data_IF_026664411051
#
_entry.id   IF_026664411051
#
_cell.length_a   1.000
_cell.length_b   1.000
_cell.length_c   1.000
_cell.angle_alpha   90.00
_cell.angle_beta   90.00
_cell.angle_gamma   90.00
#
_symmetry.space_group_name_H-M   'P 1'
#
loop_
_entity.id
_entity.type
_entity.pdbx_description
1 polymer ?
#
# COMPACT_ATOMS: atom_id res chain seq x y z
N UNK A 1 55.30 -3.96 21.54
CA UNK A 1 54.56 -3.03 22.54
C UNK A 1 53.42 -3.36 22.34
N UNK A 2 52.54 -4.58 22.99
CA UNK A 2 52.04 -4.73 24.09
C UNK A 2 51.40 -3.44 24.89
N UNK A 3 50.21 -3.21 25.00
CA UNK A 3 49.01 -4.02 25.90
C UNK A 3 47.46 -3.52 25.91
N UNK A 4 46.71 -4.03 26.14
CA UNK A 4 45.40 -4.22 26.29
C UNK A 4 44.20 -3.30 26.28
N UNK A 5 42.78 -3.88 26.37
CA UNK A 5 41.82 -3.33 26.60
C UNK A 5 41.66 -3.40 28.21
N UNK A 6 40.37 -2.53 28.70
CA UNK A 6 39.31 -3.00 29.47
C UNK A 6 38.40 -2.43 29.27
N UNK A 7 37.31 -2.98 29.81
CA UNK A 7 36.46 -4.04 30.45
C UNK A 7 34.99 -3.38 30.45
N UNK A 8 34.06 -4.33 30.82
CA UNK A 8 32.36 -4.72 30.82
C UNK A 8 32.07 -4.03 31.95
N UNK A 9 31.28 -3.23 32.42
CA UNK A 9 30.15 -3.23 33.49
C UNK A 9 29.03 -3.36 33.65
N UNK A 10 29.02 -4.58 34.28
CA UNK A 10 27.65 -4.71 34.21
C UNK A 10 26.86 -3.87 35.82
N UNK A 11 25.80 -3.77 35.49
CA UNK A 11 25.17 -3.18 36.24
C UNK A 11 23.90 -3.78 36.70
N UNK A 12 23.95 -4.28 38.47
CA UNK A 12 23.26 -5.68 39.07
C UNK A 12 22.03 -5.14 38.86
N UNK A 13 20.65 -5.07 39.25
CA UNK A 13 19.39 -5.18 39.76
C UNK A 13 19.79 -4.81 41.46
N UNK A 14 19.19 -3.99 42.01
CA UNK A 14 19.22 -3.44 43.44
C UNK A 14 17.57 -3.29 43.52
N UNK A 15 16.88 -4.58 44.00
CA UNK A 15 15.40 -4.77 44.68
C UNK A 15 15.17 -3.61 46.11
N UNK A 16 14.41 -2.80 46.22
CA UNK A 16 14.25 -2.32 47.98
C UNK A 16 13.30 -0.57 47.42
N UNK A 17 11.94 -0.61 46.79
CA UNK A 17 10.78 -1.15 47.92
C UNK A 17 9.66 -1.66 47.45
N UNK A 18 8.92 -2.82 48.15
CA UNK A 18 7.98 -2.95 49.73
C UNK A 18 7.05 -2.14 48.73
N UNK A 19 5.64 -2.56 48.91
CA UNK A 19 4.30 -2.27 49.64
C UNK A 19 3.69 -1.42 49.14
N UNK A 20 2.86 -0.98 48.41
CA UNK A 20 1.40 -0.13 48.66
C UNK A 20 0.01 -0.86 48.92
N UNK A 21 -0.30 -1.21 49.69
CA UNK A 21 -1.91 -2.32 49.82
C UNK A 21 -2.93 -1.95 48.79
N UNK A 22 -3.58 -3.03 48.07
CA UNK A 22 -4.74 -3.39 47.95
C UNK A 22 -5.47 -2.32 48.61
N UNK A 23 -6.94 -1.23 47.90
CA UNK A 23 -7.95 -0.88 48.60
C UNK A 23 -8.84 -0.93 47.62
N UNK A 24 -9.76 -2.78 47.83
CA UNK A 24 -11.11 -2.93 46.96
C UNK A 24 -12.01 -1.72 47.72
N UNK A 25 -12.54 -0.88 46.84
CA UNK A 25 -14.12 -0.11 47.15
C UNK A 25 -15.03 -1.01 46.57
N UNK A 26 -15.74 -1.61 46.94
CA UNK A 26 -17.01 -2.61 45.80
C UNK A 26 -18.17 -1.99 47.17
N UNK A 27 -18.69 -0.97 46.46
CA UNK A 27 -20.23 -0.81 47.73
C UNK A 27 -21.52 -1.77 46.67
N UNK A 28 -21.46 -2.58 47.92
CA UNK A 28 -22.78 -3.45 47.66
C UNK A 28 -24.10 -3.14 47.48
N UNK A 29 -25.01 -3.28 46.72
CA UNK A 29 -26.04 -2.79 46.35
C UNK A 29 -26.92 -4.54 46.33
N UNK A 30 -27.85 -4.69 47.72
CA UNK A 30 -28.40 -5.40 47.13
C UNK A 30 -30.02 -5.19 46.41
N UNK A 31 -30.33 -6.04 45.46
CA UNK A 31 -31.47 -5.83 45.12
C UNK A 31 -31.96 -7.62 44.44
N UNK A 32 -32.96 -8.17 45.24
CA UNK A 32 -33.63 -9.41 44.81
C UNK A 32 -34.72 -9.47 43.62
N UNK A 33 -34.49 -10.39 42.52
CA UNK A 33 -35.05 -10.89 41.60
C UNK A 33 -36.78 -10.37 41.56
N UNK A 34 -36.85 -10.56 40.42
CA UNK A 34 -38.34 -11.20 39.74
C UNK A 34 -38.35 -11.31 38.21
N UNK A 35 -38.75 -12.74 37.96
CA UNK A 35 -39.12 -13.43 37.14
C UNK A 35 -40.36 -12.18 36.53
N UNK A 36 -40.55 -11.60 35.19
CA UNK A 36 -41.57 -11.77 33.67
C UNK A 36 -41.60 -11.74 32.39
N UNK A 37 -41.80 -12.41 31.25
CA UNK A 37 -42.38 -12.51 30.90
C UNK A 37 -42.13 -11.74 29.51
N UNK A 38 -42.00 -13.14 28.82
CA UNK A 38 -41.75 -12.94 27.54
C UNK A 38 -43.15 -12.22 26.65
N UNK A 39 -42.76 -11.42 25.60
CA UNK A 39 -43.57 -10.73 24.88
C UNK A 39 -43.45 -10.55 23.51
N UNK A 40 -44.26 -11.06 22.72
CA UNK A 40 -43.87 -11.49 21.17
C UNK A 40 -44.06 -10.11 20.68
N UNK A 41 -43.11 -9.73 19.38
CA UNK A 41 -43.49 -8.79 18.47
C UNK A 41 -42.25 -8.88 17.61
N UNK A 42 -42.29 -9.51 16.50
CA UNK A 42 -41.32 -9.25 14.97
C UNK A 42 -41.58 -7.73 14.56
N UNK A 43 -40.70 -7.19 14.85
CA UNK A 43 -40.45 -5.75 14.61
C UNK A 43 -38.81 -5.84 13.87
N UNK A 44 -38.68 -5.85 12.20
CA UNK A 44 -37.80 -5.63 11.40
C UNK A 44 -37.20 -4.13 11.91
N UNK A 45 -35.61 -4.29 12.50
CA UNK A 45 -35.10 -2.80 12.84
C UNK A 45 -35.33 -2.12 11.90
N UNK A 46 -35.94 -1.09 11.74
CA UNK A 46 -35.42 0.48 10.59
C UNK A 46 -34.71 0.88 10.86
N UNK A 47 -33.53 0.61 10.46
CA UNK A 47 -32.12 0.95 9.89
C UNK A 47 -32.20 3.01 10.38
N UNK A 48 -32.11 3.20 11.63
CA UNK A 48 -32.49 4.75 12.35
C UNK A 48 -30.67 4.93 12.26
N UNK A 49 -30.76 6.07 11.12
CA UNK A 49 -29.83 6.56 10.33
C UNK A 49 -28.75 7.12 11.68
N UNK A 50 -27.72 6.46 11.57
CA UNK A 50 -26.63 6.71 12.49
C UNK A 50 -26.34 8.11 12.62
N UNK A 51 -26.93 8.64 13.82
CA UNK A 51 -26.23 9.92 14.05
C UNK A 51 -24.55 9.67 14.10
N UNK A 52 -24.00 11.04 13.33
CA UNK A 52 -22.86 10.81 13.31
C UNK A 52 -22.04 11.68 14.78
N UNK A 53 -21.30 10.30 15.22
CA UNK A 53 -20.89 10.55 16.68
C UNK A 53 -19.38 11.37 15.69
N UNK A 54 -19.89 12.53 16.12
CA UNK A 54 -18.20 13.26 15.59
C UNK A 54 -17.71 13.25 16.98
N UNK A 55 -17.07 12.72 17.26
CA UNK A 55 -15.59 12.77 18.40
C UNK A 55 -15.03 14.22 17.80
N UNK A 56 -15.31 15.12 18.59
CA UNK A 56 -14.98 16.35 18.37
C UNK A 56 -13.10 16.79 18.81
N UNK A 57 -12.31 16.38 18.05
CA UNK A 57 -11.02 16.62 17.76
C UNK A 57 -10.71 17.86 17.08
N UNK A 58 -10.76 19.09 18.63
CA UNK A 58 -10.65 20.60 17.89
C UNK A 58 -8.93 20.54 18.02
N UNK A 59 -8.58 20.33 16.55
CA UNK A 59 -7.02 20.36 15.96
C UNK A 59 -7.06 21.94 15.37
N UNK A 60 -6.31 22.21 15.21
CA UNK A 60 -5.69 24.13 14.47
C UNK A 60 -6.81 23.81 13.27
N UNK A 61 -7.22 24.96 13.03
CA UNK A 61 -8.40 24.92 11.58
C UNK A 61 -7.71 24.45 10.24
N UNK A 62 -6.08 24.87 10.23
CA UNK A 62 -5.72 24.25 8.81
C UNK A 62 -5.33 22.80 8.85
N UNK A 63 -5.46 22.41 9.98
CA UNK A 63 -5.00 20.74 10.27
C UNK A 63 -6.57 19.58 9.58
N UNK A 64 -6.29 18.48 8.79
CA UNK A 64 -7.07 17.81 8.34
C UNK A 64 -7.65 17.06 10.40
N UNK A 65 -8.96 16.90 10.08
CA UNK A 65 -9.12 16.03 11.20
C UNK A 65 -8.80 14.62 10.82
N UNK A 66 -8.61 13.76 11.92
CA UNK A 66 -8.34 12.52 11.60
C UNK A 66 -9.73 11.46 11.99
N UNK A 67 -10.41 10.41 11.13
CA UNK A 67 -11.23 9.88 11.77
C UNK A 67 -10.28 8.17 12.17
N UNK A 68 -10.86 8.59 13.70
CA UNK A 68 -10.29 7.44 14.11
C UNK A 68 -10.91 5.90 14.36
N UNK A 69 -12.29 6.11 13.84
CA UNK A 69 -13.39 4.82 13.32
C UNK A 69 -12.78 4.14 12.53
N UNK A 70 -12.39 4.89 11.50
CA UNK A 70 -12.31 4.22 9.84
C UNK A 70 -10.68 3.87 9.99
N UNK A 71 -9.87 4.63 10.72
CA UNK A 71 -8.98 3.54 11.44
C UNK A 71 -8.63 2.05 11.91
N UNK A 72 -9.66 2.14 13.18
CA UNK A 72 -9.69 1.20 13.30
C UNK A 72 -10.59 -0.35 12.63
N UNK A 73 -11.72 0.50 12.43
CA UNK A 73 -12.30 -0.61 11.20
C UNK A 73 -11.50 -1.26 9.93
N UNK A 74 -10.47 -0.62 9.52
CA UNK A 74 -8.93 -0.60 8.71
C UNK A 74 -8.25 -1.44 9.14
N UNK A 75 -7.59 -1.15 10.41
CA UNK A 75 -6.51 -1.95 10.87
C UNK A 75 -7.75 -3.55 11.75
N UNK A 76 -8.68 -3.71 11.85
CA UNK A 76 -9.48 -5.21 11.93
C UNK A 76 -9.77 -5.83 10.54
N UNK A 77 -10.03 -5.27 9.80
CA UNK A 77 -9.93 -5.51 8.36
C UNK A 77 -8.56 -6.34 7.71
N UNK A 78 -7.62 -5.23 8.16
CA UNK A 78 -6.04 -5.62 7.70
C UNK A 78 -5.69 -7.14 8.42
N UNK A 79 -5.96 -7.15 9.30
CA UNK A 79 -6.01 -8.50 10.46
C UNK A 79 -6.74 -9.77 10.07
N UNK A 80 -7.48 -9.35 9.51
CA UNK A 80 -8.31 -10.42 9.05
C UNK A 80 -8.04 -10.76 8.14
N UNK A 81 -7.45 -10.18 6.36
CA UNK A 81 -6.86 -10.69 5.79
C UNK A 81 -5.21 -11.34 5.83
N UNK A 82 -5.05 -10.97 6.84
CA UNK A 82 -3.36 -11.53 7.02
C UNK A 82 -3.60 -12.89 7.92
N UNK A 83 -4.85 -13.02 8.70
CA UNK A 83 -5.25 -14.52 9.34
C UNK A 83 -5.65 -15.59 8.09
N UNK A 84 -6.84 -14.64 6.84
CA UNK A 84 -7.15 -15.61 6.36
C UNK A 84 -6.18 -16.46 5.12
N UNK A 85 -5.18 -15.61 4.59
CA UNK A 85 -3.93 -15.90 3.96
C UNK A 85 -2.93 -15.25 3.90
N UNK A 86 -1.93 -16.04 5.46
CA UNK A 86 -0.68 -15.87 5.71
C UNK A 86 0.35 -16.30 4.37
N UNK A 87 -0.17 -17.21 3.98
CA UNK A 87 0.99 -17.60 2.86
C UNK A 87 1.45 -16.67 2.04
N UNK A 88 0.94 -15.41 1.39
CA UNK A 88 0.82 -14.49 0.62
C UNK A 88 1.27 -13.22 1.00
N UNK A 89 0.30 -12.68 2.08
CA UNK A 89 0.71 -11.53 2.82
C UNK A 89 1.67 -11.27 3.63
N UNK A 90 2.25 -10.48 3.37
CA UNK A 90 4.18 -10.27 3.90
C UNK A 90 3.84 -9.77 5.36
N UNK A 91 3.23 -7.92 4.86
CA UNK A 91 3.00 -7.36 5.61
C UNK A 91 1.65 -6.43 5.51
N UNK A 92 1.03 -5.89 6.50
CA UNK A 92 -0.29 -4.88 6.36
C UNK A 92 -0.08 -3.70 6.85
N UNK A 93 -0.17 -2.61 6.23
CA UNK A 93 0.11 -1.26 6.62
C UNK A 93 -1.02 0.12 6.48
N UNK A 94 -0.84 0.89 7.50
CA UNK A 94 -2.00 2.03 7.32
C UNK A 94 -1.04 3.21 7.14
N UNK A 95 -1.54 3.95 5.98
CA UNK A 95 -0.75 5.10 5.79
C UNK A 95 -1.63 6.39 6.67
N UNK A 96 -0.78 7.22 6.45
CA UNK A 96 -1.57 8.31 6.53
C UNK A 96 -2.22 8.93 5.87
N UNK A 97 -3.73 8.61 6.02
CA UNK A 97 -4.88 9.09 5.47
C UNK A 97 -6.61 8.16 5.62
N UNK A 98 -5.88 6.81 6.31
CA UNK A 98 -7.00 6.10 6.30
C UNK A 98 -6.82 5.35 4.99
N UNK A 99 -5.93 4.28 4.56
CA UNK A 99 -5.54 4.22 2.72
C UNK A 99 -4.70 2.25 3.80
N UNK A 100 -5.75 1.42 3.43
CA UNK A 100 -5.00 0.08 3.93
C UNK A 100 -3.94 -0.10 2.94
N UNK A 101 -2.60 -0.22 2.74
CA UNK A 101 -2.36 -1.72 2.26
C UNK A 101 -1.51 -3.28 2.38
N UNK A 102 -1.40 -3.25 1.86
CA UNK A 102 -0.98 -4.92 1.83
C UNK A 102 -0.03 -5.31 1.05
N UNK A 103 0.87 -5.56 1.16
CA UNK A 103 2.26 -6.08 0.51
C UNK A 103 1.78 -7.72 0.23
N UNK A 104 2.27 -8.39 -0.45
CA UNK A 104 2.12 -9.37 -1.17
C UNK A 104 3.54 -9.67 -1.84
N UNK A 105 3.86 -11.17 -2.17
CA UNK A 105 4.69 -12.10 -2.94
C UNK A 105 4.20 -11.71 -4.21
N UNK A 106 4.93 -11.82 -5.64
CA UNK A 106 4.68 -12.16 -7.06
C UNK A 106 3.86 -13.70 -7.10
N UNK A 107 3.98 -14.51 -6.76
CA UNK A 107 3.63 -16.22 -6.89
C UNK A 107 2.35 -15.78 -6.31
N UNK A 108 1.56 -14.62 -5.20
CA UNK A 108 0.32 -14.44 -4.79
C UNK A 108 -0.73 -13.56 -5.23
N UNK A 109 -0.27 -13.19 -6.53
CA UNK A 109 -1.06 -11.99 -7.32
C UNK A 109 -2.57 -12.86 -7.56
N UNK A 110 -2.38 -13.99 -8.29
CA UNK A 110 -3.92 -14.29 -8.84
C UNK A 110 -4.58 -14.93 -7.81
N UNK A 111 -4.62 -15.47 -6.34
CA UNK A 111 -5.41 -15.79 -5.42
C UNK A 111 -5.69 -14.76 -4.67
N UNK A 112 -4.87 -13.56 -4.20
CA UNK A 112 -5.12 -12.82 -3.52
C UNK A 112 -5.91 -11.83 -3.69
N UNK A 113 -5.81 -11.21 -5.02
CA UNK A 113 -7.11 -10.65 -5.89
C UNK A 113 -8.22 -11.21 -6.29
N UNK A 114 -8.49 -12.57 -6.58
CA UNK A 114 -9.72 -13.38 -6.16
C UNK A 114 -10.22 -13.44 -4.95
N UNK A 115 -9.65 -13.93 -4.26
CA UNK A 115 -10.21 -13.40 -2.93
C UNK A 115 -10.88 -12.34 -2.85
N UNK A 116 -10.09 -10.63 -2.72
CA UNK A 116 -9.84 -9.93 -2.60
C UNK A 116 -12.04 -9.47 -3.79
N UNK A 117 -11.87 -10.09 -4.47
CA UNK A 117 -12.89 -9.92 -5.29
C UNK A 117 -14.35 -10.70 -5.21
N UNK A 118 -14.18 -11.96 -4.27
CA UNK A 118 -15.12 -13.10 -4.16
C UNK A 118 -15.59 -13.11 -2.67
N UNK A 119 -14.78 -12.73 -2.33
CA UNK A 119 -15.16 -12.57 -0.23
C UNK A 119 -16.11 -11.72 -0.17
N UNK A 120 -16.86 -12.35 0.93
CA UNK A 120 -18.65 -11.72 1.04
C UNK A 120 -18.30 -10.02 2.14
N UNK A 121 -16.98 -9.98 2.70
CA UNK A 121 -15.99 -8.44 3.27
C UNK A 121 -15.59 -8.20 2.19
N UNK A 122 -14.73 -8.83 1.43
CA UNK A 122 -13.99 -8.25 0.40
C UNK A 122 -14.47 -7.53 -1.08
N UNK A 123 -15.37 -8.38 -1.67
CA UNK A 123 -16.48 -8.07 -2.52
C UNK A 123 -15.63 -6.65 -3.29
N UNK A 124 -14.16 -6.64 -3.61
CA UNK A 124 -13.52 -5.91 -4.28
C UNK A 124 -13.84 -5.58 -5.75
N UNK A 125 -15.02 -5.26 -6.76
CA UNK A 125 -15.14 -5.42 -7.51
C UNK A 125 -14.45 -4.56 -9.04
N UNK A 126 -14.04 -3.56 -8.43
CA UNK A 126 -13.61 -2.35 -9.71
C UNK A 126 -12.24 -1.97 -9.29
N UNK A 127 -11.64 -2.56 -10.23
CA UNK A 127 -9.80 -2.46 -10.45
C UNK A 127 -9.35 -0.73 -10.74
N UNK A 128 -9.43 -0.07 -10.16
CA UNK A 128 -9.07 1.65 -10.28
C UNK A 128 -8.00 1.61 -11.40
N UNK A 129 -6.88 1.88 -10.57
CA UNK A 129 -5.64 1.45 -11.12
C UNK A 129 -4.43 0.28 -11.28
N UNK A 130 -3.65 0.10 -11.62
CA UNK A 130 -2.56 -0.78 -11.76
C UNK A 130 -1.29 -0.17 -12.16
N UNK A 131 -0.66 0.30 -11.25
CA UNK A 131 0.48 1.54 -11.45
C UNK A 131 1.64 0.77 -10.72
N UNK A 132 3.16 0.91 -11.47
CA UNK A 132 4.42 0.49 -11.38
C UNK A 132 5.11 1.61 -10.88
N UNK A 133 5.91 1.17 -10.01
CA UNK A 133 7.40 2.04 -9.28
C UNK A 133 8.66 1.95 -9.20
N UNK A 134 9.39 2.30 -9.95
CA UNK A 134 10.38 1.69 -10.25
C UNK A 134 11.68 2.82 -9.23
N UNK A 135 12.03 2.23 -8.46
CA UNK A 135 13.00 2.31 -7.10
C UNK A 135 14.64 1.46 -7.17
N UNK A 136 15.70 2.28 -7.78
CA UNK A 136 16.85 1.47 -8.32
C UNK A 136 17.83 0.90 -6.90
N UNK A 137 17.38 1.80 -5.73
CA UNK A 137 18.49 1.21 -4.31
C UNK A 137 17.67 -0.13 -4.41
N UNK A 138 16.26 -0.57 -4.65
CA UNK A 138 16.70 -1.88 -4.22
C UNK A 138 17.07 -3.20 -5.06
N UNK A 139 16.67 -4.53 -4.13
CA UNK A 139 17.18 -5.33 -5.12
C UNK A 139 16.07 -5.75 -6.16
N UNK A 140 14.81 -5.89 -5.59
CA UNK A 140 13.40 -6.14 -6.44
C UNK A 140 13.49 -4.05 -7.14
N UNK A 141 13.90 -4.24 -7.53
CA UNK A 141 14.14 -2.64 -8.37
C UNK A 141 12.99 -2.25 -8.85
N UNK A 142 11.81 -3.02 -9.01
CA UNK A 142 10.28 -2.91 -9.27
C UNK A 142 9.37 -3.32 -8.46
N UNK A 143 8.54 -2.10 -7.77
CA UNK A 143 7.41 -2.37 -6.61
C UNK A 143 6.55 -2.03 -7.78
N UNK A 144 5.65 -3.29 -8.84
CA UNK A 144 5.28 -3.16 -9.64
C UNK A 144 3.69 -2.75 -9.98
N UNK A 145 3.07 -3.78 -8.87
CA UNK A 145 2.04 -3.77 -9.16
C UNK A 145 1.24 -2.90 -7.88
N UNK A 146 1.19 -2.00 -7.92
CA UNK A 146 0.00 -1.06 -6.79
C UNK A 146 -1.26 -1.22 -7.61
N UNK A 147 -1.84 -2.43 -6.87
CA UNK A 147 -3.27 -2.54 -7.54
C UNK A 147 -4.09 -1.65 -6.41
N UNK A 148 -5.25 -0.54 -6.87
CA UNK A 148 -6.21 0.30 -6.50
C UNK A 148 -7.14 -0.59 -6.58
N UNK A 149 -7.80 -0.84 -5.39
CA UNK A 149 -8.96 -1.72 -5.68
C UNK A 149 -10.40 -1.11 -5.26
N UNK A 150 -11.75 -0.92 -5.55
CA UNK A 150 -12.49 -0.18 -4.78
C UNK A 150 -13.99 -1.50 -4.75
N UNK A 151 -14.54 -1.82 -3.42
CA UNK A 151 -15.51 -1.84 -2.95
C UNK A 151 -16.35 -1.58 -3.35
N UNK A 152 -17.68 -1.57 -3.91
CA UNK A 152 -18.23 -0.89 -3.96
C UNK A 152 -19.86 -0.86 -3.53
N UNK A 153 -19.53 -2.12 -2.89
CA UNK A 153 -20.81 -2.48 -1.23
C UNK A 153 -20.54 -1.60 -0.37
N UNK A 154 -19.26 -1.76 0.22
CA UNK A 154 -18.61 -1.28 1.34
C UNK A 154 -17.77 0.26 1.07
N UNK A 155 -18.17 0.50 0.07
CA UNK A 155 -17.46 2.28 -0.37
C UNK A 155 -15.65 2.32 0.11
N UNK A 156 -15.40 1.06 -0.06
CA UNK A 156 -14.02 0.89 0.77
C UNK A 156 -13.26 0.90 -0.03
N UNK A 157 -11.80 1.34 -0.09
CA UNK A 157 -10.43 1.19 -1.06
C UNK A 157 -9.58 0.50 -0.19
N UNK A 158 -8.64 -0.53 -1.33
CA UNK A 158 -7.01 -1.22 -0.96
C UNK A 158 -6.48 -0.93 -1.81
N UNK A 159 -5.13 -1.26 -1.44
CA UNK A 159 -3.81 -0.74 -2.44
C UNK A 159 -2.89 -2.38 -2.16
N UNK A 160 -2.83 -3.10 -3.12
CA UNK A 160 -2.28 -4.27 -2.84
C UNK A 160 -0.71 -3.88 -3.57
N UNK A 161 0.27 -4.46 -2.95
CA UNK A 161 1.36 -3.97 -3.48
C UNK A 161 2.32 -5.30 -3.47
N UNK A 162 2.88 -5.68 -4.63
CA UNK A 162 4.13 -6.51 -5.11
C UNK A 162 5.35 -6.14 -5.61
N UNK A 163 6.07 -7.16 -5.48
CA UNK A 163 7.74 -6.72 -5.97
C UNK A 163 7.90 -7.54 -6.91
N UNK A 164 8.61 -7.32 -7.79
CA UNK A 164 9.61 -7.45 -8.87
C UNK A 164 10.54 -7.15 -9.36
N UNK A 165 11.75 -7.92 -10.06
CA UNK A 165 12.50 -7.78 -10.57
C UNK A 165 12.54 -7.81 -12.35
N UNK A 166 13.33 -7.29 -13.15
CA UNK A 166 13.18 -7.16 -14.39
C UNK A 166 13.21 -8.42 -15.31
N UNK A 167 13.58 -9.45 -14.95
CA UNK A 167 13.62 -10.87 -15.87
C UNK A 167 12.26 -11.68 -15.15
N UNK A 168 12.03 -11.40 -13.82
CA UNK A 168 11.20 -12.18 -13.26
C UNK A 168 9.60 -11.97 -13.58
N UNK A 169 9.02 -12.68 -14.26
CA UNK A 169 7.54 -12.32 -14.84
C UNK A 169 6.43 -12.47 -13.88
N UNK A 170 5.57 -11.73 -13.74
CA UNK A 170 4.45 -11.66 -13.15
C UNK A 170 3.09 -11.71 -13.10
N UNK A 171 2.39 -12.62 -12.63
CA UNK A 171 0.86 -13.69 -13.54
C UNK A 171 0.43 -12.08 -13.49
N UNK A 172 -0.52 -12.14 -14.75
CA UNK A 172 -1.33 -11.14 -15.29
C UNK A 172 -2.89 -11.39 -14.25
N UNK A 173 -3.22 -10.16 -14.32
CA UNK A 173 -4.71 -10.17 -13.62
C UNK A 173 -5.73 -10.47 -14.36
N UNK A 174 -5.62 -10.26 -15.79
CA UNK A 174 -6.28 -10.20 -16.54
C UNK A 174 -7.59 -11.30 -16.18
N UNK A 175 -7.38 -12.48 -15.96
CA UNK A 175 -8.78 -13.54 -16.03
C UNK A 175 -9.80 -12.77 -14.41
N UNK A 176 -9.00 -12.21 -13.15
CA UNK A 176 -9.72 -11.25 -12.83
C UNK A 176 -10.59 -10.28 -12.87
N UNK A 177 -9.87 -9.52 -13.39
CA UNK A 177 -10.21 -8.30 -13.83
C UNK A 177 -9.81 -7.98 -15.14
N UNK A 178 -11.33 -8.20 -16.12
CA UNK A 178 -11.15 -7.89 -17.51
C UNK A 178 -10.24 -6.27 -17.75
N UNK A 179 -10.63 -5.34 -16.89
CA UNK A 179 -10.08 -4.11 -17.02
C UNK A 179 -8.06 -3.66 -17.02
N UNK A 180 -7.98 -5.14 -16.34
CA UNK A 180 -6.20 -5.23 -16.20
C UNK A 180 -5.34 -5.14 -17.43
N UNK A 181 -6.37 -5.93 -18.84
CA UNK A 181 -5.85 -5.65 -19.62
C UNK A 181 -4.64 -4.50 -20.46
N UNK A 182 -5.23 -2.96 -19.90
CA UNK A 182 -5.02 -2.11 -20.95
C UNK A 182 -3.50 -1.73 -19.65
N UNK A 183 -3.56 -1.87 -18.55
CA UNK A 183 -2.59 -1.46 -17.68
C UNK A 183 -1.74 -2.01 -17.49
N UNK A 184 -2.09 -3.71 -17.65
CA UNK A 184 -0.41 -4.37 -17.68
C UNK A 184 0.27 -4.30 -19.05
N UNK A 185 -0.30 -4.08 -20.52
CA UNK A 185 0.38 -3.28 -21.30
C UNK A 185 0.70 -2.18 -21.18
N UNK A 186 0.73 -1.19 -20.68
CA UNK A 186 0.74 0.15 -20.02
C UNK A 186 2.16 -0.21 -19.05
N UNK A 187 2.34 -1.18 -18.07
CA UNK A 187 2.64 -1.41 -16.95
C UNK A 187 4.41 -2.02 -18.09
N UNK A 188 4.07 -2.92 -19.14
CA UNK A 188 4.78 -3.47 -19.67
C UNK A 188 5.39 -2.79 -20.57
N UNK A 189 5.05 -1.61 -21.18
CA UNK A 189 5.52 -0.25 -21.89
C UNK A 189 6.70 0.62 -21.18
N UNK A 190 5.86 1.10 -20.40
CA UNK A 190 6.52 1.99 -19.48
C UNK A 190 7.88 1.89 -18.24
N UNK A 191 7.42 0.53 -17.78
CA UNK A 191 8.36 -0.31 -17.25
C UNK A 191 9.73 -1.83 -18.05
N UNK A 192 8.86 -2.40 -18.46
CA UNK A 192 9.34 -3.22 -19.17
C UNK A 192 8.98 -4.69 -18.02
N UNK A 193 8.07 -4.61 -17.37
CA UNK A 193 7.75 -5.95 -16.47
C UNK A 193 6.77 -6.53 -17.15
N UNK A 194 7.46 -8.22 -17.35
CA UNK A 194 6.63 -8.81 -18.02
C UNK A 194 5.74 -9.53 -17.27
N UNK A 195 4.32 -9.62 -18.01
CA UNK A 195 3.01 -10.28 -17.66
C UNK A 195 2.69 -11.92 -17.84
N UNK A 196 2.98 -12.77 -17.25
CA UNK A 196 2.55 -14.32 -17.51
C UNK A 196 1.50 -14.38 -17.84
N UNK A 197 0.88 -15.17 -18.66
CA UNK A 197 -0.68 -15.56 -19.25
C UNK A 197 -1.43 -14.60 -19.69
N UNK A 198 -1.00 -13.22 -20.17
CA UNK A 198 -1.46 -12.16 -20.50
C UNK A 198 -1.99 -12.41 -22.29
N UNK A 199 -3.21 -12.28 -22.56
CA UNK A 199 -3.23 -12.44 -23.94
C UNK A 199 -3.08 -11.60 -24.92
N UNK A 200 -2.72 -10.79 -24.93
CA UNK A 200 -1.97 -10.02 -26.10
C UNK A 200 -1.03 -8.76 -25.43
N UNK A 201 0.17 -9.25 -24.89
CA UNK A 201 1.21 -8.17 -24.63
C UNK A 201 2.27 -7.75 -25.66
N UNK A 202 1.78 -6.21 -26.14
CA UNK A 202 1.96 -5.21 -26.71
C UNK A 202 2.24 -3.75 -26.55
N UNK A 203 3.15 -3.03 -26.73
CA UNK A 203 3.22 -1.50 -26.67
C UNK A 203 2.13 -1.05 -27.16
N UNK A 204 1.66 0.40 -26.32
CA UNK A 204 0.47 0.86 -26.65
C UNK A 204 0.57 2.47 -26.50
N UNK A 205 1.68 2.86 -25.48
CA UNK A 205 1.55 4.63 -25.55
C UNK A 205 2.90 4.81 -26.62
N UNK A 206 3.97 4.15 -26.04
CA UNK A 206 5.41 4.51 -27.16
C UNK A 206 4.81 4.40 -28.54
N UNK A 207 5.72 4.79 -29.27
CA UNK A 207 6.19 5.04 -31.28
C UNK A 207 6.26 3.14 -31.75
N UNK A 208 6.15 2.65 -32.52
CA UNK A 208 6.12 1.26 -33.03
C UNK A 208 7.54 1.24 -32.99
N UNK A 209 8.70 2.07 -33.84
CA UNK A 209 10.20 1.62 -33.82
C UNK A 209 10.70 1.89 -32.39
N UNK A 210 10.06 2.50 -31.19
CA UNK A 210 10.93 3.06 -29.81
C UNK A 210 11.54 1.81 -29.07
N UNK A 211 12.84 2.37 -28.75
CA UNK A 211 13.57 1.39 -28.29
C UNK A 211 14.20 2.06 -26.92
N UNK A 212 13.31 1.37 -25.43
CA UNK A 212 13.45 1.27 -24.26
C UNK A 212 12.38 1.64 -23.45
N UNK A 213 12.49 2.02 -22.46
CA UNK A 213 11.07 1.83 -21.19
C UNK A 213 11.13 3.43 -20.91
N UNK A 214 9.86 4.03 -21.21
CA UNK A 214 10.15 5.61 -20.44
C UNK A 214 10.42 5.99 -19.15
N UNK A 215 9.57 5.20 -18.50
CA UNK A 215 9.55 5.54 -16.79
C UNK A 215 10.34 4.87 -16.02
N UNK A 216 11.28 4.02 -16.59
CA UNK A 216 12.17 3.80 -15.77
C UNK A 216 13.61 4.98 -15.27
N UNK A 217 13.67 4.87 -14.20
CA UNK A 217 14.65 5.82 -13.77
C UNK A 217 16.07 6.50 -14.19
N UNK A 218 16.72 5.36 -15.24
CA UNK A 218 17.81 5.43 -15.65
C UNK A 218 17.39 6.15 -17.12
N UNK A 219 16.40 6.54 -17.44
CA UNK A 219 15.80 6.94 -19.04
C UNK A 219 16.12 8.63 -19.22
N UNK A 220 16.56 9.37 -20.23
CA UNK A 220 16.62 10.62 -19.87
C UNK A 220 15.08 11.30 -20.54
N UNK A 221 15.35 12.40 -19.47
CA UNK A 221 13.56 13.11 -19.55
C UNK A 221 12.95 13.18 -21.84
N UNK A 222 14.67 13.57 -22.19
CA UNK A 222 14.00 14.09 -23.64
C UNK A 222 14.06 12.81 -24.81
N UNK A 223 14.59 11.24 -24.04
CA UNK A 223 14.74 10.34 -24.90
C UNK A 223 16.15 10.41 -25.35
N UNK A 224 16.15 9.33 -26.66
CA UNK A 224 17.22 9.09 -27.36
C UNK A 224 17.35 9.96 -28.63
N UNK A 225 16.20 9.73 -29.35
CA UNK A 225 15.85 10.25 -30.52
C UNK A 225 14.70 11.29 -30.64
N UNK A 226 15.39 12.18 -31.96
CA UNK A 226 13.92 13.33 -32.32
C UNK A 226 13.18 12.81 -33.53
N UNK A 227 12.17 13.53 -34.38
CA UNK A 227 11.89 12.86 -35.47
C UNK A 227 11.56 14.75 -36.32
N UNK A 228 12.18 14.43 -37.52
CA UNK A 228 12.05 15.20 -38.19
C UNK A 228 11.16 15.24 -39.88
N UNK A 229 10.97 16.01 -40.44
CA UNK A 229 10.25 15.29 -42.26
C UNK A 229 11.62 16.22 -42.69
N UNK A 230 12.27 15.20 -43.76
CA UNK A 230 13.41 15.60 -44.86
C UNK A 230 12.81 15.57 -46.05
N UNK A 231 12.68 16.38 -46.85
CA UNK A 231 12.15 16.88 -47.66
C UNK A 231 12.84 15.96 -49.03
N UNK A 232 14.31 15.74 -48.69
CA UNK A 232 14.94 14.58 -49.72
C UNK A 232 14.34 13.33 -50.61
N UNK A 233 13.67 12.87 -48.73
CA UNK A 233 13.57 11.41 -48.67
C UNK A 233 12.09 11.47 -48.56
N UNK A 234 11.35 12.77 -48.61
CA UNK A 234 9.91 12.56 -48.39
C UNK A 234 8.83 12.11 -47.21
N UNK A 235 9.59 11.92 -46.34
CA UNK A 235 9.44 10.93 -45.01
C UNK A 235 9.83 11.33 -44.08
N UNK A 236 9.60 11.29 -42.87
CA UNK A 236 9.57 11.86 -41.38
C UNK A 236 10.95 10.80 -41.09
N UNK A 237 12.04 10.94 -40.75
CA UNK A 237 13.35 10.33 -40.50
C UNK A 237 13.37 10.66 -39.01
N UNK A 238 13.90 9.64 -38.09
CA UNK A 238 14.23 9.60 -37.10
C UNK A 238 15.79 9.25 -36.93
N UNK A 239 16.63 10.75 -35.69
CA UNK A 239 17.49 11.25 -35.93
C UNK A 239 18.03 10.96 -34.16
N UNK A 240 19.52 11.03 -33.80
CA UNK A 240 19.88 11.45 -33.01
C UNK A 240 19.35 12.23 -31.97
N UNK A 241 18.65 12.88 -30.88
CA UNK A 241 18.39 14.24 -30.52
C UNK A 241 19.43 15.40 -30.14
N UNK A 242 19.04 16.38 -30.61
CA UNK A 242 20.04 17.68 -30.89
C UNK A 242 19.17 18.73 -29.93
N UNK A 243 19.26 19.32 -28.89
CA UNK A 243 18.63 19.83 -27.96
C UNK A 243 19.06 21.61 -28.50
N UNK A 244 18.52 22.31 -29.20
CA UNK A 244 18.92 23.52 -29.05
C UNK A 244 19.34 24.12 -28.02
N UNK A 245 18.51 23.96 -26.00
CA UNK A 245 18.90 24.36 -25.72
C UNK A 245 18.45 23.34 -24.57
N UNK A 246 19.42 22.50 -23.60
CA UNK A 246 19.22 21.49 -22.61
C UNK A 246 18.37 21.85 -21.85
N UNK A 247 17.98 20.52 -20.76
CA UNK A 247 17.45 20.68 -19.91
C UNK A 247 17.79 21.14 -18.51
N UNK A 248 17.74 22.69 -17.82
CA UNK A 248 17.71 22.75 -16.61
C UNK A 248 17.64 22.74 -15.64
N UNK A 249 18.19 21.77 -14.94
CA UNK A 249 17.76 20.69 -13.90
C UNK A 249 18.36 21.94 -12.88
N UNK A 250 17.57 22.18 -11.94
CA UNK A 250 17.41 22.65 -10.75
C UNK A 250 17.33 21.92 -9.36
N UNK A 251 18.38 21.95 -8.33
CA UNK A 251 18.14 20.98 -7.24
C UNK A 251 17.51 21.93 -6.29
N UNK A 252 16.35 21.52 -6.24
CA UNK A 252 15.17 22.38 -5.39
C UNK A 252 15.46 22.08 -3.80
N UNK A 253 16.52 21.01 -3.72
CA UNK A 253 16.53 20.47 -2.07
C UNK A 253 17.06 21.05 -1.20
N UNK A 254 16.59 21.21 -0.10
CA UNK A 254 16.78 22.07 0.99
C UNK A 254 18.39 20.97 1.57
N UNK A 255 18.78 21.83 2.03
CA UNK A 255 20.09 21.16 3.10
C UNK A 255 19.73 20.83 4.29
N UNK A 256 18.59 21.28 4.91
CA UNK A 256 17.68 21.22 6.37
C UNK A 256 16.69 20.21 6.31
N UNK A 257 16.60 19.10 6.90
CA UNK A 257 16.03 18.25 6.89
C UNK A 257 14.72 18.77 7.87
N UNK A 258 13.15 19.09 7.14
CA UNK A 258 11.99 19.67 7.19
C UNK A 258 10.96 18.81 8.56
N UNK A 259 11.08 17.86 7.78
CA UNK A 259 10.62 16.45 8.86
C UNK A 259 10.81 15.75 9.70
N UNK A 260 11.23 15.58 10.99
CA UNK A 260 11.71 15.17 11.95
C UNK A 260 11.51 13.70 12.59
N UNK A 261 10.11 13.64 12.15
CA UNK A 261 9.72 12.44 12.65
C UNK A 261 9.50 11.31 11.24
N UNK A 262 9.73 11.40 10.04
CA UNK A 262 9.96 10.56 9.40
C UNK A 262 12.02 10.28 8.99
N UNK A 263 12.57 10.91 9.87
CA UNK A 263 14.04 10.37 10.33
C UNK A 263 14.59 9.12 10.16
N UNK A 264 13.94 7.93 10.66
CA UNK A 264 14.46 6.92 10.70
C UNK A 264 13.21 5.57 10.66
N UNK A 265 11.92 6.61 10.23
CA UNK A 265 10.87 5.64 10.46
C UNK A 265 10.31 5.87 8.53
N UNK A 266 9.23 4.59 8.21
CA UNK A 266 8.64 4.49 7.49
C UNK A 266 7.38 4.76 8.09
N UNK A 267 6.88 6.20 6.83
CA UNK A 267 5.31 6.70 7.47
C UNK A 267 4.15 5.59 7.72
N UNK A 268 3.86 4.72 7.59
CA UNK A 268 3.18 3.68 7.28
C UNK A 268 3.06 3.12 8.70
N UNK A 269 1.97 3.01 9.52
CA UNK A 269 1.81 2.12 10.36
C UNK A 269 1.99 0.37 10.28
N UNK A 270 2.60 -0.38 10.84
CA UNK A 270 2.60 -1.96 10.75
C UNK A 270 1.66 -2.26 11.44
N UNK A 271 0.36 -3.33 11.04
CA UNK A 271 -0.17 -4.05 11.72
C UNK A 271 0.54 -5.36 11.97
N UNK A 272 0.23 -5.72 13.44
CA UNK A 272 1.24 -6.47 14.12
C UNK A 272 0.80 -7.97 13.34
N UNK A 273 0.93 -8.78 12.48
CA UNK A 273 0.73 -9.99 12.12
C UNK A 273 1.03 -10.88 13.38
N UNK A 274 -0.39 -11.81 13.91
CA UNK A 274 -0.01 -12.63 14.61
C UNK A 274 0.33 -14.06 13.97
N UNK A 275 1.68 -14.15 13.78
CA UNK A 275 2.18 -15.18 13.58
C UNK A 275 1.84 -16.57 14.34
N UNK A 276 1.76 -17.67 14.06
CA UNK A 276 1.35 -18.96 14.68
C UNK A 276 2.70 -19.02 15.26
N UNK A 277 3.33 -19.60 16.22
CA UNK A 277 4.39 -20.02 16.46
C UNK A 277 4.24 -21.61 16.36
N UNK A 278 4.38 -22.43 15.30
CA UNK A 278 4.78 -23.47 15.04
C UNK A 278 5.32 -24.18 16.83
#
# INVERSE_FOLDING_TARGET
MTISSPGKKNHRLSHRDQLASVNMASTVIRGLSSLAKNASKSVLPRVAGARFCSTEQTLHPTIRPVNAVERTTLTEYGQYIAECMPKYVQKVQITAGNELEVLIAPEGVIPVLTFLKDHTNGQYTCLTDLCGVDMPSRAFRFEVCVYNLLSVRFNSRIRVKTYTDELTPVDSACEVYAGANWYEREVWDMYGVFFANHPDLRRILTDYGFEGHPFRKDFPLSGYVEVRYDDEAKRVVVEPLELAQEFRKFDLNAPWEQFPKFRDHVPAEDIPIKEEKE
#
